data_IF_391520446743
#
_entry.id   IF_391520446743
#
_cell.length_a   1.000
_cell.length_b   1.000
_cell.length_c   1.000
_cell.angle_alpha   90.00
_cell.angle_beta   90.00
_cell.angle_gamma   90.00
#
_symmetry.space_group_name_H-M   'P 1'
#
loop_
_entity.id
_entity.type
_entity.pdbx_description
1 polymer ?
2 non-polymer ?
3 water ?
#
# COMPACT_ATOMS: atom_id res chain seq x y z
N UNK A 1 -18.43 -15.14 4.87
CA UNK A 1 -17.80 -16.25 5.62
C UNK A 1 -16.96 -15.67 6.77
N UNK A 2 -16.84 -16.43 7.86
CA UNK A 2 -16.06 -15.95 9.03
C UNK A 2 -14.58 -15.80 8.61
N UNK A 3 -13.96 -14.83 9.28
CA UNK A 3 -12.57 -14.48 8.99
C UNK A 3 -11.65 -15.59 9.52
N UNK A 4 -12.06 -16.12 10.65
CA UNK A 4 -11.31 -17.23 11.28
C UNK A 4 -11.34 -18.44 10.32
N UNK A 5 -12.53 -18.71 9.85
CA UNK A 5 -12.81 -19.79 8.92
C UNK A 5 -11.98 -19.59 7.63
N UNK A 6 -11.64 -18.33 7.37
CA UNK A 6 -10.86 -18.12 6.12
C UNK A 6 -9.42 -18.52 6.47
N UNK A 7 -9.09 -18.22 7.71
CA UNK A 7 -7.72 -18.49 8.20
C UNK A 7 -7.44 -20.00 8.06
N UNK A 8 -8.44 -20.72 8.54
CA UNK A 8 -8.47 -22.17 8.58
C UNK A 8 -8.45 -22.76 7.19
N UNK A 9 -9.33 -22.21 6.37
CA UNK A 9 -9.51 -22.72 5.01
C UNK A 9 -8.25 -22.62 4.17
N UNK A 10 -7.61 -21.47 4.25
CA UNK A 10 -6.46 -21.11 3.46
C UNK A 10 -5.17 -21.36 4.22
N UNK A 11 -5.32 -21.80 5.44
CA UNK A 11 -4.19 -22.07 6.32
C UNK A 11 -3.28 -20.85 6.49
N UNK A 12 -3.86 -19.71 6.77
CA UNK A 12 -3.11 -18.45 6.83
C UNK A 12 -3.55 -17.57 7.96
N UNK A 13 -2.81 -16.51 8.21
CA UNK A 13 -3.06 -15.46 9.18
C UNK A 13 -3.59 -14.26 8.38
N UNK A 14 -4.66 -13.71 8.94
CA UNK A 14 -5.31 -12.53 8.35
C UNK A 14 -5.44 -11.41 9.40
N UNK A 15 -5.08 -10.23 8.87
CA UNK A 15 -5.22 -8.94 9.59
C UNK A 15 -6.05 -8.02 8.64
N UNK A 16 -7.16 -7.57 9.16
CA UNK A 16 -8.15 -6.70 8.52
C UNK A 16 -8.50 -5.50 9.44
N UNK A 17 -8.60 -4.40 8.75
CA UNK A 17 -8.99 -3.06 9.15
C UNK A 17 -9.65 -2.38 7.90
N UNK A 18 -10.89 -2.04 8.20
CA UNK A 18 -11.86 -1.40 7.32
C UNK A 18 -12.56 -0.24 8.06
N UNK A 19 -12.47 0.91 7.38
CA UNK A 19 -13.07 2.16 7.83
C UNK A 19 -13.89 2.76 6.65
N UNK A 20 -15.20 2.83 7.02
CA UNK A 20 -16.15 3.59 6.12
C UNK A 20 -15.97 5.04 6.62
N UNK A 21 -15.36 5.84 5.80
CA UNK A 21 -15.02 7.24 6.16
C UNK A 21 -16.31 8.05 6.28
N UNK A 22 -17.41 7.48 5.76
CA UNK A 22 -18.73 8.11 5.85
C UNK A 22 -19.31 8.04 7.27
N UNK A 23 -19.39 6.82 7.77
CA UNK A 23 -19.92 6.53 9.09
C UNK A 23 -18.95 6.56 10.27
N UNK A 24 -17.69 6.22 10.03
CA UNK A 24 -16.69 6.12 11.13
C UNK A 24 -16.73 4.63 11.64
N UNK A 25 -17.43 3.80 10.91
CA UNK A 25 -17.64 2.42 11.17
C UNK A 25 -16.41 1.55 10.72
N UNK A 26 -15.91 0.84 11.73
CA UNK A 26 -14.73 -0.01 11.57
C UNK A 26 -15.01 -1.49 11.68
N UNK A 27 -14.33 -2.25 10.86
CA UNK A 27 -14.32 -3.73 10.88
C UNK A 27 -12.84 -4.06 11.18
N UNK A 28 -12.68 -4.96 12.12
CA UNK A 28 -11.35 -5.37 12.63
C UNK A 28 -11.21 -6.86 12.81
N UNK A 29 -10.06 -7.36 12.42
CA UNK A 29 -9.67 -8.80 12.57
C UNK A 29 -8.13 -8.81 12.63
N UNK A 30 -7.64 -9.22 13.81
CA UNK A 30 -6.21 -9.24 14.09
C UNK A 30 -5.59 -7.89 13.70
N UNK A 31 -6.32 -6.82 14.05
CA UNK A 31 -5.93 -5.48 13.56
C UNK A 31 -4.79 -4.85 14.33
N UNK A 32 -4.44 -5.48 15.43
CA UNK A 32 -3.23 -5.08 16.20
C UNK A 32 -2.01 -5.97 16.01
N UNK A 33 -2.02 -6.85 15.02
CA UNK A 33 -0.92 -7.73 14.68
C UNK A 33 -0.05 -7.06 13.59
N UNK A 34 1.26 -7.23 13.81
CA UNK A 34 2.30 -6.75 12.90
C UNK A 34 2.39 -7.75 11.73
N UNK A 35 2.54 -7.17 10.56
CA UNK A 35 2.65 -7.83 9.25
C UNK A 35 3.63 -6.95 8.42
N UNK A 36 4.36 -7.64 7.56
CA UNK A 36 5.27 -6.93 6.64
C UNK A 36 4.34 -6.28 5.59
N UNK A 37 4.44 -4.99 5.45
CA UNK A 37 3.59 -4.27 4.44
C UNK A 37 4.07 -4.34 3.02
N UNK A 38 5.34 -4.51 2.75
CA UNK A 38 5.84 -4.69 1.36
C UNK A 38 5.52 -3.49 0.52
N UNK A 39 5.19 -3.64 -0.77
CA UNK A 39 4.94 -2.57 -1.72
C UNK A 39 3.69 -1.71 -1.40
N UNK A 40 2.89 -2.17 -0.42
CA UNK A 40 1.72 -1.43 0.00
C UNK A 40 2.23 -0.08 0.54
N UNK A 41 3.48 0.02 1.04
CA UNK A 41 3.92 1.36 1.52
C UNK A 41 4.23 2.31 0.36
N UNK A 42 4.29 1.75 -0.84
CA UNK A 42 4.53 2.64 -2.03
C UNK A 42 3.45 3.75 -2.04
N UNK A 43 2.28 3.42 -1.53
CA UNK A 43 1.08 4.26 -1.50
C UNK A 43 1.29 5.41 -0.52
N UNK A 44 1.80 4.99 0.64
CA UNK A 44 2.09 5.92 1.72
C UNK A 44 3.18 6.90 1.38
N UNK A 45 4.26 6.38 0.80
CA UNK A 45 5.45 7.12 0.33
C UNK A 45 5.01 8.14 -0.70
N UNK A 46 4.26 7.69 -1.68
CA UNK A 46 3.68 8.46 -2.75
C UNK A 46 2.83 9.63 -2.21
N UNK A 47 1.92 9.41 -1.31
CA UNK A 47 1.08 10.48 -0.71
C UNK A 47 1.88 11.58 -0.03
N UNK A 48 2.95 11.18 0.71
CA UNK A 48 3.77 12.08 1.49
C UNK A 48 4.54 13.03 0.57
N UNK A 49 5.02 12.50 -0.52
CA UNK A 49 5.75 13.37 -1.46
C UNK A 49 4.73 14.44 -2.02
N UNK A 50 3.55 13.92 -2.34
CA UNK A 50 2.48 14.70 -2.93
C UNK A 50 1.94 15.78 -1.94
N UNK A 51 2.28 15.78 -0.67
CA UNK A 51 1.79 16.81 0.23
C UNK A 51 2.72 18.03 0.18
N UNK A 52 3.83 17.73 -0.48
CA UNK A 52 4.91 18.75 -0.56
C UNK A 52 5.22 19.20 -1.98
N UNK A 53 4.51 18.64 -2.90
CA UNK A 53 4.71 19.04 -4.29
C UNK A 53 3.37 19.10 -5.03
N UNK A 54 2.93 20.33 -5.26
CA UNK A 54 1.68 20.61 -5.99
C UNK A 54 1.81 20.06 -7.42
N UNK A 55 0.71 19.51 -7.87
CA UNK A 55 0.46 18.91 -9.13
C UNK A 55 1.17 19.54 -10.30
N UNK A 56 1.23 20.83 -10.32
CA UNK A 56 1.81 21.67 -11.35
C UNK A 56 3.32 21.60 -11.32
N UNK A 57 3.81 21.05 -10.23
CA UNK A 57 5.28 20.91 -10.12
C UNK A 57 5.82 19.54 -10.32
N UNK A 58 5.02 18.60 -10.76
CA UNK A 58 5.38 17.18 -10.91
C UNK A 58 6.29 16.95 -12.12
N UNK A 59 6.46 18.04 -12.84
CA UNK A 59 7.27 18.10 -14.07
C UNK A 59 8.73 18.19 -13.66
N UNK A 60 8.98 18.46 -12.40
CA UNK A 60 10.31 18.50 -11.85
C UNK A 60 10.97 17.09 -12.08
N UNK A 61 12.29 17.28 -12.32
CA UNK A 61 13.18 16.21 -12.67
C UNK A 61 14.18 15.77 -11.64
N UNK A 62 14.49 14.50 -11.75
CA UNK A 62 15.52 13.84 -10.91
C UNK A 62 16.36 12.96 -11.87
N UNK A 63 17.64 13.11 -11.59
CA UNK A 63 18.72 12.40 -12.26
C UNK A 63 18.87 10.99 -11.61
N UNK A 64 18.81 10.01 -12.48
CA UNK A 64 18.93 8.62 -12.12
C UNK A 64 20.32 8.13 -12.63
N UNK A 65 20.97 7.47 -11.69
CA UNK A 65 22.28 6.78 -12.10
C UNK A 65 22.26 5.32 -11.68
N UNK A 66 23.23 4.61 -12.22
CA UNK A 66 23.42 3.16 -12.03
C UNK A 66 23.39 2.77 -10.55
N UNK A 67 23.87 3.65 -9.72
CA UNK A 67 23.76 3.41 -8.27
C UNK A 67 22.34 3.42 -7.72
N UNK A 68 21.38 3.93 -8.49
CA UNK A 68 19.99 4.03 -8.03
C UNK A 68 19.25 2.72 -8.19
N UNK A 69 19.65 1.94 -9.16
CA UNK A 69 18.96 0.69 -9.49
C UNK A 69 19.03 -0.40 -8.44
N UNK A 70 17.88 -1.01 -8.17
CA UNK A 70 17.67 -2.13 -7.23
C UNK A 70 16.82 -3.05 -8.08
N UNK A 71 16.75 -4.28 -7.60
CA UNK A 71 15.99 -5.34 -8.39
C UNK A 71 14.54 -4.97 -8.64
N UNK A 72 13.91 -5.42 -9.70
CA UNK A 72 12.53 -5.20 -10.06
C UNK A 72 12.25 -3.67 -10.12
N UNK A 73 12.78 -3.15 -11.20
CA UNK A 73 12.75 -1.77 -11.66
C UNK A 73 12.54 -1.83 -13.18
N UNK A 74 11.36 -2.36 -13.54
CA UNK A 74 10.99 -2.53 -14.96
C UNK A 74 11.00 -1.21 -15.68
N UNK A 75 10.75 -0.10 -14.94
CA UNK A 75 10.72 1.17 -15.63
C UNK A 75 12.03 1.93 -15.54
N UNK A 76 12.44 2.12 -14.29
CA UNK A 76 13.66 2.87 -13.94
C UNK A 76 14.90 2.32 -14.63
N UNK A 77 14.87 1.00 -14.89
CA UNK A 77 16.06 0.39 -15.52
C UNK A 77 16.43 1.09 -16.80
N UNK A 78 15.49 1.54 -17.59
CA UNK A 78 15.73 2.33 -18.81
C UNK A 78 16.16 3.76 -18.56
N UNK A 79 16.22 4.25 -17.33
CA UNK A 79 16.57 5.64 -17.09
C UNK A 79 17.98 5.92 -16.59
N UNK A 80 18.81 4.88 -16.65
CA UNK A 80 20.19 4.98 -16.15
C UNK A 80 20.89 6.11 -16.91
N UNK A 81 21.47 6.97 -16.11
CA UNK A 81 22.17 8.16 -16.56
C UNK A 81 21.15 9.12 -17.20
N UNK A 82 19.88 8.95 -16.90
CA UNK A 82 18.86 9.85 -17.49
C UNK A 82 18.14 10.61 -16.39
N UNK A 83 17.27 11.52 -16.83
CA UNK A 83 16.38 12.27 -15.90
C UNK A 83 14.94 11.78 -15.99
N UNK A 84 14.24 11.88 -14.93
CA UNK A 84 12.80 11.45 -14.93
C UNK A 84 12.07 12.52 -14.15
N UNK A 85 10.80 12.73 -14.46
CA UNK A 85 9.95 13.70 -13.68
C UNK A 85 9.41 12.98 -12.44
N UNK A 86 9.07 13.74 -11.44
CA UNK A 86 8.41 13.24 -10.23
C UNK A 86 7.13 12.49 -10.59
N UNK A 87 6.43 12.97 -11.61
CA UNK A 87 5.14 12.39 -12.03
C UNK A 87 5.42 10.96 -12.52
N UNK A 88 6.38 10.79 -13.40
CA UNK A 88 6.72 9.46 -13.92
C UNK A 88 7.27 8.53 -12.86
N UNK A 89 7.98 9.02 -11.85
CA UNK A 89 8.41 8.24 -10.73
C UNK A 89 7.19 7.55 -10.08
N UNK A 90 6.26 8.44 -9.67
CA UNK A 90 5.07 7.98 -8.97
C UNK A 90 4.31 6.91 -9.77
N UNK A 91 4.14 7.16 -11.04
CA UNK A 91 3.39 6.28 -11.92
C UNK A 91 4.12 4.93 -12.03
N UNK A 92 5.46 5.04 -12.11
CA UNK A 92 6.31 3.81 -12.16
C UNK A 92 6.13 3.00 -10.86
N UNK A 93 6.21 3.76 -9.77
CA UNK A 93 6.05 3.16 -8.44
C UNK A 93 4.69 2.51 -8.22
N UNK A 94 3.61 3.21 -8.55
CA UNK A 94 2.25 2.77 -8.27
C UNK A 94 1.72 1.78 -9.27
N UNK A 95 2.09 1.96 -10.51
CA UNK A 95 1.57 1.08 -11.57
C UNK A 95 2.30 -0.25 -11.78
N UNK A 96 3.61 -0.13 -11.79
CA UNK A 96 4.44 -1.32 -12.13
C UNK A 96 5.14 -1.83 -10.88
N UNK A 97 4.91 -1.11 -9.81
CA UNK A 97 5.53 -1.41 -8.53
C UNK A 97 7.07 -1.35 -8.58
N UNK A 98 7.58 -0.35 -9.25
CA UNK A 98 9.01 -0.13 -9.48
C UNK A 98 9.71 0.14 -8.17
N UNK A 99 10.72 -0.69 -7.87
CA UNK A 99 11.44 -0.52 -6.58
C UNK A 99 12.31 0.72 -6.52
N UNK A 100 13.04 0.98 -7.60
CA UNK A 100 13.88 2.19 -7.74
C UNK A 100 13.03 3.46 -7.62
N UNK A 101 11.89 3.48 -8.31
CA UNK A 101 11.00 4.70 -8.20
C UNK A 101 10.70 4.87 -6.74
N UNK A 102 10.31 3.77 -6.01
CA UNK A 102 9.98 3.96 -4.56
C UNK A 102 11.10 4.60 -3.76
N UNK A 103 12.32 4.13 -3.96
CA UNK A 103 13.53 4.57 -3.29
C UNK A 103 13.85 6.03 -3.57
N UNK A 104 13.83 6.51 -4.79
CA UNK A 104 14.07 7.90 -5.16
C UNK A 104 13.03 8.86 -4.51
N UNK A 105 11.83 8.29 -4.42
CA UNK A 105 10.68 8.92 -3.77
C UNK A 105 10.99 9.12 -2.30
N UNK A 106 11.39 8.01 -1.64
CA UNK A 106 11.72 8.15 -0.20
C UNK A 106 12.84 9.22 -0.08
N UNK A 107 13.74 9.21 -1.04
CA UNK A 107 14.86 10.17 -0.99
C UNK A 107 14.37 11.61 -1.12
N UNK A 108 13.49 11.77 -2.10
CA UNK A 108 12.91 13.07 -2.36
C UNK A 108 12.26 13.65 -1.09
N UNK A 109 11.52 12.83 -0.40
CA UNK A 109 10.83 13.20 0.83
C UNK A 109 11.90 13.60 1.85
N UNK A 110 13.08 13.07 1.64
CA UNK A 110 14.20 13.26 2.52
C UNK A 110 14.73 12.06 3.23
N UNK A 111 14.46 10.83 2.96
CA UNK A 111 15.01 9.69 3.70
C UNK A 111 13.91 9.14 4.64
N UNK A 112 14.20 7.93 5.09
CA UNK A 112 13.34 7.06 5.89
C UNK A 112 12.93 7.70 7.22
N UNK A 113 13.82 8.50 7.60
CA UNK A 113 13.97 9.37 8.77
C UNK A 113 12.84 10.38 8.81
N UNK A 114 12.72 11.01 7.61
CA UNK A 114 11.64 11.98 7.35
C UNK A 114 10.31 11.23 7.21
N UNK A 115 10.30 10.05 6.58
CA UNK A 115 9.03 9.31 6.48
C UNK A 115 8.49 9.00 7.90
N UNK A 116 9.42 8.45 8.67
CA UNK A 116 9.21 8.06 10.03
C UNK A 116 8.70 9.27 10.83
N UNK A 117 9.33 10.41 10.58
CA UNK A 117 8.98 11.65 11.28
C UNK A 117 7.51 12.05 11.07
N UNK A 118 7.13 12.03 9.81
CA UNK A 118 5.84 12.36 9.25
C UNK A 118 4.76 11.46 9.80
N UNK A 119 5.05 10.19 9.90
CA UNK A 119 4.12 9.19 10.44
C UNK A 119 3.74 9.50 11.88
N UNK A 120 4.70 9.93 12.67
CA UNK A 120 4.49 10.24 14.10
C UNK A 120 3.58 11.48 14.27
N UNK A 121 3.75 12.41 13.34
CA UNK A 121 2.94 13.60 13.19
C UNK A 121 1.50 13.18 12.86
N UNK A 122 1.25 12.10 12.14
CA UNK A 122 -0.09 11.60 11.86
C UNK A 122 -0.55 10.77 13.07
N UNK A 123 0.38 10.60 14.03
CA UNK A 123 -0.03 9.81 15.23
C UNK A 123 0.17 8.31 15.02
N UNK A 124 0.97 7.97 14.01
CA UNK A 124 1.32 6.62 13.68
C UNK A 124 2.64 6.33 14.39
N UNK A 125 2.51 5.66 15.53
CA UNK A 125 3.76 5.30 16.23
C UNK A 125 4.00 3.79 15.97
N UNK A 126 3.25 3.16 15.09
CA UNK A 126 3.35 1.73 14.87
C UNK A 126 4.11 1.35 13.60
N UNK A 127 3.73 1.89 12.48
CA UNK A 127 4.35 1.65 11.17
C UNK A 127 5.87 1.90 11.29
N UNK A 128 6.61 0.85 10.90
CA UNK A 128 8.06 0.88 11.22
C UNK A 128 9.01 0.75 10.08
N UNK A 129 9.19 1.85 9.38
CA UNK A 129 10.04 1.86 8.16
C UNK A 129 11.51 1.86 8.55
N UNK A 130 12.27 0.87 8.14
CA UNK A 130 13.68 0.73 8.51
C UNK A 130 14.62 0.66 7.30
N UNK A 131 14.33 -0.19 6.33
CA UNK A 131 15.20 -0.37 5.16
C UNK A 131 14.62 0.18 3.89
N UNK A 132 15.40 0.25 2.83
CA UNK A 132 14.93 0.69 1.52
C UNK A 132 14.49 -0.60 0.79
N UNK A 133 14.08 -0.44 -0.47
CA UNK A 133 13.81 -1.59 -1.32
C UNK A 133 15.22 -2.09 -1.80
N UNK A 134 15.35 -3.40 -1.97
CA UNK A 134 14.36 -4.44 -1.79
C UNK A 134 14.40 -5.12 -0.43
N UNK A 135 15.40 -4.88 0.37
CA UNK A 135 15.64 -5.48 1.66
C UNK A 135 14.45 -5.50 2.60
N UNK A 136 13.72 -4.36 2.60
CA UNK A 136 12.49 -4.24 3.38
C UNK A 136 11.53 -5.39 3.07
N UNK A 137 11.75 -6.15 1.99
CA UNK A 137 10.92 -7.32 1.71
C UNK A 137 11.30 -8.59 2.45
N UNK A 138 12.44 -8.48 3.16
CA UNK A 138 13.00 -9.61 3.93
C UNK A 138 12.36 -9.59 5.33
N UNK A 139 11.28 -10.30 5.39
CA UNK A 139 10.44 -10.33 6.58
C UNK A 139 10.77 -11.52 7.49
N UNK A 140 10.73 -11.11 8.78
CA UNK A 140 10.93 -12.07 9.86
C UNK A 140 9.87 -11.74 10.97
N UNK A 141 9.14 -12.78 11.28
CA UNK A 141 8.14 -12.73 12.36
C UNK A 141 8.77 -12.31 13.70
N UNK A 142 10.09 -12.35 13.73
CA UNK A 142 10.84 -11.91 14.91
C UNK A 142 11.37 -10.49 14.88
N UNK A 143 11.32 -9.78 13.79
CA UNK A 143 11.73 -8.38 13.64
C UNK A 143 10.49 -7.51 13.34
N UNK A 144 10.48 -6.34 13.90
CA UNK A 144 9.42 -5.34 13.68
C UNK A 144 9.82 -4.45 12.48
N UNK A 145 10.92 -4.83 11.82
CA UNK A 145 11.41 -4.04 10.69
C UNK A 145 10.52 -4.08 9.46
N UNK A 146 10.04 -2.85 9.13
CA UNK A 146 9.17 -2.65 7.96
C UNK A 146 7.83 -3.42 8.09
N UNK A 147 7.24 -3.24 9.24
CA UNK A 147 5.94 -3.90 9.51
C UNK A 147 5.03 -2.80 10.08
N UNK A 148 3.76 -3.13 10.05
CA UNK A 148 2.76 -2.23 10.66
C UNK A 148 1.61 -3.14 11.06
N UNK A 149 0.64 -2.58 11.73
CA UNK A 149 -0.63 -3.30 12.05
C UNK A 149 -1.70 -2.81 11.04
N UNK A 150 -2.64 -3.72 10.74
CA UNK A 150 -3.74 -3.43 9.81
C UNK A 150 -4.42 -2.13 10.23
N UNK A 151 -4.59 -1.93 11.52
CA UNK A 151 -5.21 -0.74 12.13
C UNK A 151 -4.38 0.53 12.01
N UNK A 152 -3.13 0.59 12.42
CA UNK A 152 -2.25 1.74 12.21
C UNK A 152 -2.07 2.10 10.73
N UNK A 153 -1.83 1.16 9.85
CA UNK A 153 -1.63 1.38 8.44
C UNK A 153 -2.92 2.03 7.89
N UNK A 154 -4.00 1.34 8.20
CA UNK A 154 -5.36 1.78 7.80
C UNK A 154 -5.65 3.21 8.33
N UNK A 155 -5.33 3.56 9.53
CA UNK A 155 -5.58 4.95 9.98
C UNK A 155 -4.70 5.97 9.25
N UNK A 156 -3.51 5.48 8.85
CA UNK A 156 -2.56 6.37 8.15
C UNK A 156 -3.04 6.75 6.77
N UNK A 157 -3.53 5.80 6.01
CA UNK A 157 -4.00 6.01 4.64
C UNK A 157 -5.15 7.06 4.64
N UNK A 158 -6.00 6.85 5.65
CA UNK A 158 -7.16 7.67 5.91
C UNK A 158 -6.65 9.10 6.15
N UNK A 159 -5.81 9.24 7.17
CA UNK A 159 -5.27 10.59 7.36
C UNK A 159 -4.49 11.12 6.20
N UNK A 160 -3.94 10.31 5.32
CA UNK A 160 -3.08 10.83 4.26
C UNK A 160 -3.82 11.16 3.01
N UNK A 161 -4.68 10.27 2.62
CA UNK A 161 -5.37 10.39 1.32
C UNK A 161 -6.83 10.78 1.44
N UNK A 162 -7.51 9.86 2.08
CA UNK A 162 -8.97 9.94 2.27
C UNK A 162 -9.42 11.24 2.93
N UNK A 163 -8.81 11.70 3.96
CA UNK A 163 -9.10 12.89 4.74
C UNK A 163 -7.78 13.58 5.03
N UNK A 164 -6.98 13.85 4.02
CA UNK A 164 -5.67 14.48 4.22
C UNK A 164 -5.52 15.91 3.85
N UNK A 165 -4.29 16.29 3.46
CA UNK A 165 -3.83 17.59 3.04
C UNK A 165 -3.56 17.66 1.54
N UNK A 166 -3.84 16.60 0.83
CA UNK A 166 -3.66 16.60 -0.62
C UNK A 166 -4.61 17.59 -1.33
N UNK A 167 -4.05 18.19 -2.35
CA UNK A 167 -4.78 19.02 -3.30
C UNK A 167 -5.73 18.03 -4.00
N UNK A 168 -6.75 18.61 -4.58
CA UNK A 168 -7.75 17.92 -5.41
C UNK A 168 -7.15 17.11 -6.57
N UNK A 169 -6.29 17.71 -7.34
CA UNK A 169 -5.62 17.09 -8.48
C UNK A 169 -4.66 15.96 -8.08
N UNK A 170 -3.81 16.22 -7.08
CA UNK A 170 -2.83 15.24 -6.55
C UNK A 170 -3.63 14.01 -6.08
N UNK A 171 -4.61 14.32 -5.25
CA UNK A 171 -5.49 13.29 -4.73
C UNK A 171 -6.06 12.45 -5.88
N UNK A 172 -6.40 13.16 -6.93
CA UNK A 172 -7.02 12.45 -8.07
C UNK A 172 -5.99 11.67 -8.85
N UNK A 173 -4.82 12.27 -8.96
CA UNK A 173 -3.69 11.67 -9.72
C UNK A 173 -3.36 10.30 -9.05
N UNK A 174 -3.07 10.35 -7.75
CA UNK A 174 -2.82 9.14 -7.01
C UNK A 174 -3.95 8.14 -7.20
N UNK A 175 -5.18 8.56 -6.93
CA UNK A 175 -6.32 7.64 -6.95
C UNK A 175 -6.59 7.02 -8.33
N UNK A 176 -6.34 7.79 -9.37
CA UNK A 176 -6.47 7.29 -10.74
C UNK A 176 -5.48 6.14 -11.03
N UNK A 177 -4.30 6.21 -10.40
CA UNK A 177 -3.27 5.17 -10.60
C UNK A 177 -3.71 3.89 -9.87
N UNK A 178 -4.28 4.09 -8.68
CA UNK A 178 -4.79 2.96 -7.89
C UNK A 178 -5.96 2.25 -8.56
N UNK A 179 -6.85 3.00 -9.22
CA UNK A 179 -7.97 2.44 -9.97
C UNK A 179 -7.55 1.61 -11.20
N UNK A 180 -6.69 2.22 -12.01
CA UNK A 180 -6.19 1.67 -13.25
C UNK A 180 -5.20 0.54 -13.08
N UNK A 181 -4.43 0.61 -12.05
CA UNK A 181 -3.44 -0.44 -11.73
C UNK A 181 -4.06 -1.81 -11.95
N UNK A 182 -3.53 -2.62 -12.84
CA UNK A 182 -3.97 -3.96 -13.16
C UNK A 182 -3.39 -5.10 -12.35
N UNK A 183 -2.41 -4.85 -11.52
CA UNK A 183 -1.71 -5.82 -10.67
C UNK A 183 -2.56 -6.31 -9.50
N UNK A 184 -3.50 -5.51 -9.01
CA UNK A 184 -4.37 -5.89 -7.92
C UNK A 184 -5.67 -6.59 -8.32
N UNK A 185 -5.77 -7.00 -9.57
CA UNK A 185 -6.98 -7.66 -10.07
C UNK A 185 -7.51 -8.90 -9.39
N UNK A 186 -6.64 -9.71 -8.83
CA UNK A 186 -6.95 -11.02 -8.24
C UNK A 186 -7.20 -10.86 -6.74
N UNK A 187 -6.97 -9.60 -6.34
CA UNK A 187 -7.04 -9.25 -4.91
C UNK A 187 -8.42 -8.77 -4.53
N UNK A 188 -8.44 -7.61 -3.88
CA UNK A 188 -9.68 -6.96 -3.44
C UNK A 188 -10.61 -6.73 -4.63
N UNK A 189 -10.09 -6.23 -5.75
CA UNK A 189 -10.86 -5.99 -6.95
C UNK A 189 -11.65 -7.24 -7.30
N UNK A 190 -11.17 -8.41 -6.92
CA UNK A 190 -11.90 -9.66 -7.31
C UNK A 190 -12.94 -10.13 -6.29
N UNK A 191 -12.96 -9.65 -5.05
CA UNK A 191 -13.85 -9.97 -3.98
C UNK A 191 -15.08 -9.10 -3.74
N UNK A 192 -14.97 -7.83 -4.10
CA UNK A 192 -16.11 -6.86 -3.97
C UNK A 192 -17.06 -7.08 -5.16
N UNK A 193 -18.25 -6.53 -5.00
CA UNK A 193 -19.31 -6.59 -6.04
C UNK A 193 -19.01 -5.67 -7.22
N UNK A 194 -19.56 -6.07 -8.35
CA UNK A 194 -19.42 -5.55 -9.70
C UNK A 194 -19.51 -4.04 -9.76
N UNK A 195 -20.42 -3.54 -8.95
CA UNK A 195 -20.75 -2.15 -8.71
C UNK A 195 -19.66 -1.18 -8.24
N UNK A 196 -18.85 -1.63 -7.27
CA UNK A 196 -17.83 -0.83 -6.62
C UNK A 196 -16.61 -0.53 -7.45
N UNK A 197 -16.03 0.60 -7.18
CA UNK A 197 -14.72 1.00 -7.73
C UNK A 197 -13.69 0.70 -6.58
N UNK A 198 -12.59 0.16 -7.01
CA UNK A 198 -11.47 -0.26 -6.19
C UNK A 198 -10.14 0.38 -6.65
N UNK A 199 -9.67 1.25 -5.77
CA UNK A 199 -8.38 1.89 -5.85
C UNK A 199 -7.43 1.12 -4.86
N UNK A 200 -6.65 0.18 -5.44
CA UNK A 200 -5.74 -0.61 -4.54
C UNK A 200 -4.25 -0.45 -4.88
N UNK A 201 -3.47 -0.87 -3.88
CA UNK A 201 -2.00 -1.03 -3.97
C UNK A 201 -1.63 -2.38 -3.30
N UNK A 202 -1.31 -3.33 -4.14
CA UNK A 202 -0.94 -4.69 -3.66
C UNK A 202 0.56 -4.73 -3.29
N UNK A 203 0.94 -5.78 -2.59
CA UNK A 203 2.25 -6.08 -2.03
C UNK A 203 2.45 -7.59 -1.78
N UNK A 204 3.75 -7.92 -1.79
CA UNK A 204 4.24 -9.27 -1.55
C UNK A 204 5.68 -9.31 -1.02
N UNK A 205 5.83 -9.65 0.24
CA UNK A 205 7.18 -9.76 0.84
C UNK A 205 7.81 -11.06 0.30
N UNK A 206 9.10 -11.18 0.62
CA UNK A 206 9.89 -12.32 0.01
C UNK A 206 9.58 -13.64 0.69
N UNK A 207 9.39 -13.51 1.99
CA UNK A 207 9.13 -14.53 2.97
C UNK A 207 7.75 -14.62 3.61
N UNK A 208 7.39 -15.86 4.00
CA UNK A 208 6.23 -16.27 4.73
C UNK A 208 4.88 -15.91 4.06
N UNK A 209 4.94 -16.02 2.73
CA UNK A 209 3.84 -15.82 1.81
C UNK A 209 3.01 -14.57 2.14
N UNK A 210 3.84 -13.53 2.41
CA UNK A 210 3.38 -12.16 2.78
C UNK A 210 2.73 -11.45 1.57
N UNK A 211 1.41 -11.58 1.60
CA UNK A 211 0.59 -11.09 0.45
C UNK A 211 -0.41 -10.04 0.97
N UNK A 212 -0.32 -8.87 0.37
CA UNK A 212 -1.15 -7.72 0.94
C UNK A 212 -1.93 -7.05 -0.16
N UNK A 213 -2.93 -6.28 0.30
CA UNK A 213 -3.76 -5.40 -0.55
C UNK A 213 -4.40 -4.35 0.39
N UNK A 214 -4.20 -3.11 -0.04
CA UNK A 214 -4.83 -1.95 0.60
C UNK A 214 -5.65 -1.27 -0.50
N UNK A 215 -6.81 -0.78 -0.05
CA UNK A 215 -7.71 -0.07 -0.97
C UNK A 215 -8.64 0.98 -0.38
N UNK A 216 -9.05 1.83 -1.31
CA UNK A 216 -10.08 2.87 -1.23
C UNK A 216 -11.20 2.30 -2.15
N UNK A 217 -12.17 1.77 -1.44
CA UNK A 217 -13.34 1.10 -2.03
C UNK A 217 -14.56 2.09 -1.94
N UNK A 218 -15.13 2.24 -3.12
CA UNK A 218 -16.28 3.10 -3.44
C UNK A 218 -17.48 2.27 -3.87
N UNK A 219 -18.37 2.17 -2.90
CA UNK A 219 -19.68 1.47 -3.17
C UNK A 219 -20.46 2.46 -4.05
N UNK A 220 -21.08 1.85 -5.04
CA UNK A 220 -21.95 2.56 -5.99
C UNK A 220 -22.94 3.41 -5.16
N UNK A 221 -22.94 4.71 -5.51
CA UNK A 221 -23.83 5.63 -4.77
C UNK A 221 -23.14 6.17 -3.54
N UNK A 222 -21.91 5.76 -3.28
CA UNK A 222 -21.15 6.32 -2.14
C UNK A 222 -19.95 7.06 -2.75
N UNK A 223 -19.73 8.25 -2.29
CA UNK A 223 -18.63 9.10 -2.78
C UNK A 223 -17.42 9.06 -1.84
N UNK A 224 -17.72 8.65 -0.60
CA UNK A 224 -16.73 8.47 0.47
C UNK A 224 -16.29 6.97 0.39
N UNK A 225 -14.99 6.76 0.38
CA UNK A 225 -14.43 5.41 0.22
C UNK A 225 -14.41 4.64 1.54
N UNK A 226 -14.47 3.34 1.43
CA UNK A 226 -14.20 2.49 2.62
C UNK A 226 -12.66 2.23 2.56
N UNK A 227 -11.97 2.49 3.63
CA UNK A 227 -10.53 2.21 3.67
C UNK A 227 -10.42 0.71 4.06
N UNK A 228 -9.77 -0.06 3.15
CA UNK A 228 -9.64 -1.50 3.41
C UNK A 228 -8.18 -2.01 3.36
N UNK A 229 -7.72 -2.48 4.52
CA UNK A 229 -6.36 -2.98 4.70
C UNK A 229 -6.42 -4.50 4.92
N UNK A 230 -5.92 -5.24 3.95
CA UNK A 230 -5.80 -6.71 4.17
C UNK A 230 -4.31 -7.18 4.11
N UNK A 231 -3.74 -7.51 5.25
CA UNK A 231 -2.41 -8.08 5.44
C UNK A 231 -2.49 -9.57 5.66
N UNK A 232 -1.77 -10.38 4.95
CA UNK A 232 -1.79 -11.84 5.16
C UNK A 232 -0.37 -12.47 5.16
N UNK A 233 -0.35 -13.59 5.89
CA UNK A 233 0.89 -14.41 5.95
C UNK A 233 0.55 -15.86 6.36
N UNK A 234 1.66 -16.62 6.22
CA UNK A 234 1.63 -18.05 6.59
C UNK A 234 2.72 -18.37 7.59
N UNK A 235 2.70 -19.61 8.04
CA UNK A 235 3.65 -20.12 9.06
C UNK A 235 5.09 -20.39 8.58
N UNK A 236 5.27 -20.84 7.33
CA UNK A 236 6.55 -21.12 6.75
C UNK A 236 7.10 -20.12 5.72
N UNK A 237 8.38 -19.93 6.07
CA UNK A 237 9.27 -19.03 5.40
C UNK A 237 9.09 -19.15 3.88
N UNK A 238 9.02 -20.40 3.45
CA UNK A 238 8.95 -20.60 2.00
C UNK A 238 7.57 -20.73 1.43
N UNK A 239 6.51 -20.60 2.20
CA UNK A 239 5.13 -20.72 1.71
C UNK A 239 4.79 -19.74 0.59
N UNK A 240 4.01 -20.25 -0.36
CA UNK A 240 3.41 -19.49 -1.46
C UNK A 240 1.99 -18.99 -1.04
N UNK A 241 1.75 -17.72 -1.32
CA UNK A 241 0.41 -17.14 -1.04
C UNK A 241 -0.60 -17.58 -2.07
N UNK A 242 -1.89 -17.66 -1.60
CA UNK A 242 -3.00 -17.88 -2.58
C UNK A 242 -3.85 -16.54 -2.66
N UNK A 243 -3.88 -15.99 -3.85
CA UNK A 243 -4.58 -14.68 -4.02
C UNK A 243 -6.04 -14.79 -3.59
N UNK A 244 -6.72 -15.85 -3.93
CA UNK A 244 -8.08 -16.13 -3.50
C UNK A 244 -8.40 -15.85 -2.04
N UNK A 245 -7.43 -15.92 -1.17
CA UNK A 245 -7.60 -15.65 0.25
C UNK A 245 -8.05 -14.17 0.43
N UNK A 246 -7.38 -13.26 -0.26
CA UNK A 246 -7.66 -11.83 -0.14
C UNK A 246 -9.01 -11.48 -0.80
N UNK A 247 -9.21 -12.02 -2.00
CA UNK A 247 -10.45 -11.73 -2.76
C UNK A 247 -11.63 -12.04 -1.84
N UNK A 248 -11.54 -13.22 -1.23
CA UNK A 248 -12.48 -13.79 -0.29
C UNK A 248 -12.62 -13.09 1.02
N UNK A 249 -11.58 -12.58 1.61
CA UNK A 249 -11.64 -11.79 2.83
C UNK A 249 -12.36 -10.44 2.54
N UNK A 250 -12.10 -9.88 1.37
CA UNK A 250 -12.62 -8.64 0.85
C UNK A 250 -14.17 -8.78 0.78
N UNK A 251 -14.57 -9.82 0.07
CA UNK A 251 -15.96 -10.20 -0.03
C UNK A 251 -16.68 -10.33 1.30
N UNK A 252 -16.05 -10.92 2.27
CA UNK A 252 -16.62 -11.09 3.60
C UNK A 252 -16.80 -9.76 4.33
N UNK A 253 -15.78 -8.93 4.17
CA UNK A 253 -15.78 -7.59 4.81
C UNK A 253 -16.80 -6.66 4.16
N UNK A 254 -16.99 -6.85 2.86
CA UNK A 254 -17.91 -5.96 2.12
C UNK A 254 -19.31 -6.05 2.72
N UNK A 255 -19.71 -7.24 3.09
CA UNK A 255 -20.96 -7.57 3.76
C UNK A 255 -21.38 -6.72 4.94
N UNK A 256 -20.47 -6.18 5.69
CA UNK A 256 -20.70 -5.38 6.88
C UNK A 256 -21.02 -3.92 6.58
N UNK A 257 -20.72 -3.49 5.36
CA UNK A 257 -20.85 -2.08 4.97
C UNK A 257 -22.13 -1.75 4.21
#
# INVERSE_FOLDING_TARGET
KELNDLEKKYNAHIGVYALDTKSGKEVKFNSDKRFAYASTSKAINSAILLEQVPYNKLNKKVHINKDDIVAYSPILEKYVGKDITLKALIEASMTYSDNTANNKIIKEIGGIKKVKQRLKELGDKVTNPVRYEIELNYYSPKSKKDTSTPAAFGKTLNKLIANGKLSKENKKFLLDLMLNNKSGDTLIKDGVPKDYKVADKSGQAITYASRNDVAFVYPKGQSEPIVLVIFTNKDNKSDKPNDKLISETAKSVMKEF
#
